data_IF_152347221900
#
_entry.id   IF_152347221900
#
_cell.length_a   1.000
_cell.length_b   1.000
_cell.length_c   1.000
_cell.angle_alpha   90.00
_cell.angle_beta   90.00
_cell.angle_gamma   90.00
#
_symmetry.space_group_name_H-M   'P 1'
#
loop_
_entity.id
_entity.type
_entity.pdbx_description
1 polymer ?
#
# COMPACT_ATOMS: atom_id res chain seq x y z
N UNK A 1 -24.19 3.44 -17.10
CA UNK A 1 -24.08 2.26 -16.00
C UNK A 1 -24.34 2.93 -14.33
N UNK A 2 -25.52 2.68 -13.42
CA UNK A 2 -26.05 3.35 -12.24
C UNK A 2 -24.41 3.12 -10.81
N UNK A 3 -24.13 4.50 -10.95
CA UNK A 3 -23.31 4.15 -9.54
C UNK A 3 -23.76 3.51 -8.06
N UNK A 4 -23.47 2.84 -6.98
CA UNK A 4 -23.84 2.17 -6.40
C UNK A 4 -23.31 3.21 -5.17
N UNK A 5 -23.96 3.44 -3.91
CA UNK A 5 -23.38 3.94 -2.54
C UNK A 5 -22.72 2.83 -1.85
N UNK A 6 -21.87 2.32 -1.25
CA UNK A 6 -21.07 1.29 -0.08
C UNK A 6 -21.15 1.87 1.15
N UNK A 7 -21.71 1.46 1.87
CA UNK A 7 -21.81 1.65 3.26
C UNK A 7 -22.20 0.82 4.07
N UNK A 8 -21.50 -0.20 4.87
CA UNK A 8 -22.10 -1.52 5.72
C UNK A 8 -22.95 -0.46 6.99
N UNK A 9 -22.35 0.70 7.29
CA UNK A 9 -22.51 1.05 8.61
C UNK A 9 -23.55 1.96 9.25
N UNK A 10 -23.46 2.42 7.92
CA UNK A 10 -25.29 4.38 7.93
C UNK A 10 -26.10 3.65 7.04
N UNK A 11 -26.99 2.30 6.98
CA UNK A 11 -27.65 2.22 6.16
C UNK A 11 -28.64 3.41 5.56
N UNK A 12 -29.43 3.51 7.26
CA UNK A 12 -30.06 4.93 6.49
C UNK A 12 -29.81 6.26 5.96
N UNK A 13 -28.51 6.72 6.38
CA UNK A 13 -27.88 7.16 5.44
C UNK A 13 -27.68 7.10 4.00
N UNK A 14 -26.95 6.15 3.96
CA UNK A 14 -26.80 5.27 2.87
C UNK A 14 -27.84 5.36 1.56
N UNK A 15 -28.76 5.19 1.83
CA UNK A 15 -30.31 5.53 1.24
C UNK A 15 -30.88 6.49 0.99
N UNK A 16 -30.58 7.37 1.96
CA UNK A 16 -30.79 8.84 1.38
C UNK A 16 -30.07 9.26 0.91
N UNK A 17 -28.61 9.37 0.66
CA UNK A 17 -28.02 9.39 -0.26
C UNK A 17 -28.03 8.84 -1.54
N UNK A 18 -28.20 7.56 -1.42
CA UNK A 18 -28.65 6.63 -3.21
C UNK A 18 -29.90 7.40 -3.96
N UNK A 19 -30.84 7.28 -3.10
CA UNK A 19 -32.02 8.39 -3.54
C UNK A 19 -31.36 9.57 -4.32
N UNK A 20 -31.18 10.11 -3.51
CA UNK A 20 -30.70 11.50 -4.10
C UNK A 20 -29.30 11.20 -5.67
N UNK A 21 -28.64 10.54 -5.64
CA UNK A 21 -27.62 9.75 -6.62
C UNK A 21 -28.50 9.44 -7.65
N UNK A 22 -29.41 8.54 -7.58
CA UNK A 22 -31.01 7.91 -8.41
C UNK A 22 -31.78 9.13 -8.79
N UNK A 23 -31.73 10.42 -8.05
CA UNK A 23 -32.51 11.54 -8.51
C UNK A 23 -31.75 12.95 -8.98
N UNK A 24 -30.52 12.29 -9.41
CA UNK A 24 -29.26 12.76 -10.20
C UNK A 24 -28.73 14.02 -9.57
N UNK A 25 -28.75 13.96 -8.60
CA UNK A 25 -28.73 15.13 -7.93
C UNK A 25 -26.91 14.91 -7.40
N UNK A 26 -26.20 14.06 -7.68
CA UNK A 26 -24.46 13.52 -8.34
C UNK A 26 -24.18 14.55 -9.12
N UNK A 27 -23.13 14.96 -9.08
CA UNK A 27 -22.48 15.78 -9.95
C UNK A 27 -21.08 15.27 -9.83
N UNK A 28 -20.37 14.57 -10.68
CA UNK A 28 -19.20 14.61 -11.26
C UNK A 28 -18.35 15.90 -10.69
N UNK A 29 -17.32 16.05 -9.99
CA UNK A 29 -16.34 17.28 -10.13
C UNK A 29 -15.57 17.14 -11.08
N UNK A 30 -14.58 16.17 -11.36
CA UNK A 30 -13.37 15.84 -11.57
C UNK A 30 -13.26 13.63 -11.91
N UNK A 31 -12.34 13.75 -13.21
CA UNK A 31 -12.07 12.54 -12.95
C UNK A 31 -10.09 12.64 -12.67
N UNK A 32 -9.53 11.69 -12.25
CA UNK A 32 -7.77 11.51 -12.42
C UNK A 32 -7.67 10.11 -12.47
N UNK A 33 -7.05 10.29 -13.86
CA UNK A 33 -6.81 8.90 -13.77
C UNK A 33 -4.97 8.89 -13.61
N UNK A 34 -4.54 8.19 -12.95
CA UNK A 34 -3.44 8.63 -12.25
C UNK A 34 -2.57 7.89 -13.04
N UNK A 35 -2.56 7.33 -14.42
CA UNK A 35 -1.74 6.45 -15.16
C UNK A 35 -1.43 7.40 -16.24
N UNK A 36 -1.72 8.85 -16.26
CA UNK A 36 -1.60 9.64 -17.28
C UNK A 36 -0.40 10.15 -17.13
N UNK A 37 0.42 10.40 -18.39
CA UNK A 37 1.53 11.27 -18.60
C UNK A 37 1.62 12.56 -17.52
N UNK A 38 0.93 13.11 -17.71
CA UNK A 38 0.76 14.33 -16.76
C UNK A 38 0.85 14.13 -15.12
N UNK A 39 0.41 12.69 -14.65
CA UNK A 39 0.10 12.81 -13.55
C UNK A 39 1.25 11.78 -13.26
N UNK A 40 1.97 10.89 -14.13
CA UNK A 40 3.19 9.99 -13.95
C UNK A 40 4.20 10.72 -12.99
N UNK A 41 4.52 11.66 -13.40
CA UNK A 41 5.80 12.46 -12.95
C UNK A 41 5.58 13.35 -11.83
N UNK A 42 4.48 13.79 -10.66
CA UNK A 42 4.60 13.76 -9.57
C UNK A 42 4.34 12.89 -8.74
N UNK A 43 4.02 11.75 -9.26
CA UNK A 43 3.58 10.49 -8.75
C UNK A 43 4.78 9.55 -9.04
N UNK A 44 5.75 9.46 -9.90
CA UNK A 44 6.96 8.93 -9.52
C UNK A 44 7.67 9.50 -8.34
N UNK A 45 7.89 10.81 -8.52
CA UNK A 45 8.66 11.80 -7.83
C UNK A 45 8.48 11.73 -6.00
N UNK A 46 7.18 11.81 -5.96
CA UNK A 46 6.68 11.17 -4.36
C UNK A 46 6.68 9.86 -4.08
N UNK A 47 6.51 8.34 -5.03
CA UNK A 47 7.16 7.55 -4.90
C UNK A 47 8.58 7.36 -5.06
N UNK A 48 9.54 8.49 -5.33
CA UNK A 48 11.01 8.37 -5.53
C UNK A 48 11.11 8.82 -3.73
N UNK A 49 10.50 9.91 -3.40
CA UNK A 49 10.77 10.82 -2.19
C UNK A 49 10.86 9.66 -0.72
N UNK A 50 9.15 8.50 -0.96
CA UNK A 50 9.07 8.00 -0.61
C UNK A 50 9.91 6.82 -0.48
N UNK A 51 10.27 6.42 -1.21
CA UNK A 51 11.33 4.91 -1.19
C UNK A 51 12.61 5.83 -0.71
N UNK A 52 12.97 6.90 -0.65
CA UNK A 52 14.33 7.14 -0.01
C UNK A 52 13.79 7.26 1.48
N UNK A 53 13.11 8.34 1.99
CA UNK A 53 12.59 7.66 3.31
C UNK A 53 12.01 6.86 3.90
N UNK A 54 11.85 6.05 3.34
CA UNK A 54 10.82 4.50 3.71
C UNK A 54 12.81 3.75 4.31
N UNK A 55 13.21 4.07 2.98
CA UNK A 55 15.07 3.12 2.65
C UNK A 55 15.64 3.11 4.12
N UNK A 56 15.82 5.09 4.13
CA UNK A 56 16.69 5.33 5.29
C UNK A 56 15.92 4.88 6.59
N UNK A 57 14.59 4.96 6.58
CA UNK A 57 13.88 4.62 8.11
C UNK A 57 14.12 3.55 8.27
N UNK A 58 13.63 2.76 7.42
CA UNK A 58 13.92 1.36 7.60
C UNK A 58 15.11 0.22 8.31
N UNK A 59 15.97 0.86 7.39
CA UNK A 59 17.85 0.57 7.69
C UNK A 59 18.32 1.01 8.46
N UNK A 60 17.80 2.04 8.85
CA UNK A 60 18.64 3.04 10.79
C UNK A 60 17.40 1.88 11.42
N UNK A 61 16.71 1.45 11.71
CA UNK A 61 15.49 0.95 12.48
C UNK A 61 16.16 -0.55 12.26
N UNK A 62 16.62 -1.19 11.04
CA UNK A 62 16.71 -2.69 11.13
C UNK A 62 18.59 -2.80 12.05
N UNK A 63 19.30 -1.81 11.52
CA UNK A 63 20.74 -1.63 12.08
C UNK A 63 20.92 -0.94 13.79
N UNK A 64 19.59 -0.63 13.89
CA UNK A 64 19.43 -0.16 15.36
C UNK A 64 19.22 -1.51 16.52
N UNK A 65 18.05 -2.22 15.85
CA UNK A 65 17.78 -2.80 16.45
C UNK A 65 18.76 -4.43 16.54
N UNK A 66 19.13 -4.12 14.97
CA UNK A 66 20.60 -5.56 15.16
C UNK A 66 21.15 -5.40 16.34
N UNK A 67 22.12 -3.90 16.71
CA UNK A 67 23.21 -3.68 17.19
C UNK A 67 22.36 -3.46 18.65
N UNK A 68 20.54 -3.41 19.12
CA UNK A 68 20.83 -3.65 20.21
C UNK A 68 20.48 -4.80 20.66
N UNK A 69 20.34 -6.21 19.88
CA UNK A 69 20.25 -7.00 20.30
C UNK A 69 21.57 -7.97 20.14
N UNK A 70 22.10 -7.64 19.01
CA UNK A 70 23.66 -8.31 19.20
C UNK A 70 24.94 -7.71 19.64
N UNK A 71 25.05 -6.36 19.83
CA UNK A 71 26.45 -5.25 20.15
C UNK A 71 27.14 -5.81 19.33
N UNK A 72 26.49 -5.52 18.13
CA UNK A 72 27.29 -5.21 16.95
C UNK A 72 26.37 -4.72 15.98
N UNK A 73 27.33 -3.85 15.58
CA UNK A 73 26.47 -2.98 14.35
C UNK A 73 26.82 -3.63 13.17
N UNK A 74 27.60 -4.69 12.41
CA UNK A 74 27.69 -5.12 11.06
C UNK A 74 27.82 -6.47 11.26
N UNK A 75 27.05 -7.63 10.61
CA UNK A 75 26.88 -9.15 10.84
C UNK A 75 28.42 -8.81 9.25
N UNK A 76 29.00 -10.18 9.72
CA UNK A 76 29.90 -10.50 8.42
C UNK A 76 28.89 -11.64 7.38
N UNK A 77 28.95 -10.79 6.46
CA UNK A 77 28.37 -11.38 5.15
C UNK A 77 29.29 -11.55 4.48
N UNK A 78 29.64 -13.07 3.87
CA UNK A 78 30.46 -13.51 3.31
C UNK A 78 29.64 -13.70 1.58
N UNK A 79 30.13 -13.82 0.61
CA UNK A 79 29.61 -12.96 -0.92
C UNK A 79 28.09 -13.93 -0.78
N UNK A 80 28.27 -15.28 -0.91
CA UNK A 80 26.87 -15.94 -0.72
C UNK A 80 26.11 -15.91 -0.29
N UNK A 81 26.07 -14.74 0.88
CA UNK A 81 25.13 -14.18 1.87
C UNK A 81 24.43 -12.83 1.17
N UNK A 82 25.50 -12.27 0.70
CA UNK A 82 24.98 -10.75 0.18
C UNK A 82 24.18 -11.31 -1.05
N UNK A 83 24.57 -12.55 -2.32
CA UNK A 83 23.63 -13.04 -3.26
C UNK A 83 22.18 -13.29 -2.76
N UNK A 84 22.35 -14.09 -1.87
CA UNK A 84 21.34 -14.49 -0.46
C UNK A 84 20.27 -13.44 -0.32
N UNK A 85 20.99 -12.14 0.47
CA UNK A 85 20.39 -11.10 0.33
C UNK A 85 19.49 -10.18 -0.51
N UNK A 86 20.23 -9.97 -1.28
CA UNK A 86 19.74 -9.55 -2.84
C UNK A 86 18.36 -10.25 -3.12
N UNK A 87 18.53 -11.51 -3.60
CA UNK A 87 17.74 -12.27 -4.15
C UNK A 87 15.93 -12.19 -3.22
N UNK A 88 16.52 -12.66 -2.00
CA UNK A 88 15.51 -12.56 -0.83
C UNK A 88 14.52 -10.93 -0.72
N UNK A 89 15.40 -10.02 -1.39
CA UNK A 89 14.77 -8.60 -0.63
C UNK A 89 13.71 -8.35 -2.42
N UNK A 90 14.36 -9.41 -3.37
CA UNK A 90 13.91 -8.77 -4.80
C UNK A 90 12.67 -10.22 -4.11
N UNK A 91 12.44 -10.80 -4.26
CA UNK A 91 11.13 -11.92 -3.47
C UNK A 91 10.38 -11.39 -3.02
N UNK A 92 11.10 -10.68 -1.77
CA UNK A 92 9.86 -9.84 -0.73
C UNK A 92 9.36 -8.71 -1.60
N UNK A 93 9.83 -7.94 -2.26
CA UNK A 93 9.53 -6.70 -3.02
C UNK A 93 7.83 -7.42 -4.26
N UNK A 94 8.63 -8.44 -4.99
CA UNK A 94 7.62 -9.25 -5.49
C UNK A 94 6.21 -9.71 -4.72
N UNK A 95 6.49 -10.08 -3.55
CA UNK A 95 5.47 -10.43 -2.35
C UNK A 95 4.81 -9.49 -2.15
N UNK A 96 5.31 -8.40 -1.79
CA UNK A 96 4.82 -7.33 -1.47
C UNK A 96 3.55 -6.86 -1.70
N UNK A 97 3.80 -6.28 -3.21
CA UNK A 97 2.79 -6.42 -4.34
C UNK A 97 1.24 -6.89 -4.27
N UNK A 98 1.36 -8.28 -4.53
CA UNK A 98 0.11 -8.42 -3.90
C UNK A 98 -0.44 -8.61 -3.13
N UNK A 99 0.58 -8.78 -1.43
CA UNK A 99 -0.30 -8.45 -0.61
C UNK A 99 -0.90 -7.01 -0.42
N UNK A 100 -0.52 -5.65 -0.98
CA UNK A 100 -0.60 -4.68 -0.67
C UNK A 100 -1.98 -4.42 -1.08
N UNK A 101 -2.08 -4.96 -3.10
CA UNK A 101 -3.31 -4.83 -3.36
C UNK A 101 -4.37 -5.45 -2.53
N UNK A 102 -4.21 -6.87 -1.77
CA UNK A 102 -5.10 -7.38 -1.25
C UNK A 102 -5.26 -6.85 0.21
N UNK A 103 -4.85 -6.28 1.08
CA UNK A 103 -4.93 -5.12 2.10
C UNK A 103 -6.00 -3.88 1.44
N UNK A 104 -6.14 -3.60 0.01
CA UNK A 104 -6.90 -2.58 -0.10
C UNK A 104 -8.57 -3.60 -0.75
N UNK A 105 -7.92 -4.65 -1.01
CA UNK A 105 -9.35 -5.64 -1.65
C UNK A 105 -9.99 -5.95 0.45
N UNK A 106 -9.48 -6.86 1.27
CA UNK A 106 -9.94 -5.95 2.71
C UNK A 106 -10.26 -5.12 3.38
N UNK A 107 -10.21 -3.94 2.98
CA UNK A 107 -10.28 -2.88 3.37
C UNK A 107 -11.99 -2.40 2.02
N UNK A 108 -11.89 -2.11 1.17
CA UNK A 108 -13.18 -2.60 0.41
C UNK A 108 -13.87 -3.22 0.90
N UNK A 109 -13.54 -4.72 1.22
CA UNK A 109 -14.65 -5.69 1.84
C UNK A 109 -15.40 -5.47 3.05
N UNK A 110 -14.29 -4.93 4.12
CA UNK A 110 -15.04 -4.37 5.17
C UNK A 110 -16.12 -3.11 5.27
N UNK A 111 -15.80 -2.47 4.01
CA UNK A 111 -16.71 -1.30 3.83
C UNK A 111 -17.94 -1.82 3.27
N UNK A 112 -18.03 -2.88 2.82
CA UNK A 112 -19.00 -3.89 1.97
C UNK A 112 -19.47 -3.67 0.71
N UNK A 113 -18.29 -3.15 0.20
CA UNK A 113 -17.40 -3.34 -1.42
C UNK A 113 -17.11 -4.54 -2.40
N UNK A 114 -17.09 -4.73 -3.30
CA UNK A 114 -16.95 -5.89 -3.73
C UNK A 114 -15.27 -5.62 -4.40
N UNK A 115 -14.30 -5.88 -4.09
CA UNK A 115 -13.06 -5.26 -4.77
C UNK A 115 -13.28 -5.93 -6.01
N UNK A 116 -11.99 -5.40 -6.98
CA UNK A 116 -11.44 -6.30 -8.18
C UNK A 116 -10.41 -5.81 -8.35
N UNK A 117 -9.32 -6.97 -8.66
CA UNK A 117 -7.91 -6.91 -9.01
C UNK A 117 -7.86 -6.59 -10.45
N UNK A 118 -6.88 -6.20 -11.24
CA UNK A 118 -5.89 -5.79 -12.20
C UNK A 118 -5.00 -5.85 -12.20
N UNK A 119 -4.21 -5.65 -13.28
CA UNK A 119 -2.55 -5.38 -14.09
C UNK A 119 -2.52 -4.42 -14.47
N UNK A 120 -1.98 -3.45 -14.67
CA UNK A 120 -1.41 -3.01 -16.22
C UNK A 120 0.57 -2.87 -15.86
N UNK A 121 0.65 -4.19 -15.92
CA UNK A 121 1.94 -4.07 -16.60
C UNK A 121 3.00 -3.47 -17.72
N UNK A 122 3.89 -2.92 -17.94
CA UNK A 122 4.38 -3.33 -16.57
C UNK A 122 4.84 -2.27 -15.25
N UNK A 123 3.68 -1.89 -15.36
CA UNK A 123 3.31 -0.40 -14.74
C UNK A 123 2.84 -0.49 -13.34
N UNK A 124 1.62 -1.36 -12.95
CA UNK A 124 1.02 -1.74 -11.79
C UNK A 124 0.19 -2.84 -11.65
N UNK A 125 0.04 -3.60 -9.97
CA UNK A 125 -1.23 -4.30 -9.86
C UNK A 125 -2.09 -3.27 -9.45
N UNK A 126 -2.99 -3.05 -9.23
CA UNK A 126 -4.12 -2.31 -8.73
C UNK A 126 -5.63 -2.62 -8.21
N UNK A 127 -6.18 -2.45 -7.06
CA UNK A 127 -7.36 -2.92 -6.60
C UNK A 127 -8.49 -1.99 -6.33
N UNK A 128 -9.44 -1.97 -7.05
CA UNK A 128 -10.59 -1.14 -7.31
C UNK A 128 -12.03 -2.04 -6.63
N UNK A 129 -12.61 -0.92 -6.91
CA UNK A 129 -14.33 -1.57 -7.02
C UNK A 129 -14.77 -0.83 -7.95
N UNK A 130 -15.44 -1.55 -8.99
CA UNK A 130 -16.18 -0.76 -9.95
C UNK A 130 -17.62 -0.47 -9.70
N UNK A 131 -17.99 0.83 -10.39
CA UNK A 131 -19.03 1.17 -10.18
C UNK A 131 -19.87 1.18 -8.85
N UNK A 132 -18.80 1.30 -8.03
CA UNK A 132 -19.03 1.55 -6.05
C UNK A 132 -18.69 3.07 -5.79
N UNK A 133 -19.89 3.50 -5.46
CA UNK A 133 -18.75 4.73 -4.14
C UNK A 133 -18.56 4.87 -2.98
N UNK A 134 -17.68 5.52 -2.88
CA UNK A 134 -17.19 5.26 -0.99
C UNK A 134 -17.29 6.97 -0.73
N UNK A 135 -17.64 7.10 0.72
CA UNK A 135 -17.40 8.32 0.77
C UNK A 135 -16.03 8.58 1.36
N UNK A 136 -15.49 9.86 1.26
CA UNK A 136 -14.18 10.88 1.39
C UNK A 136 -12.95 10.06 2.53
N UNK A 137 -13.89 9.84 3.72
CA UNK A 137 -12.94 9.08 5.26
C UNK A 137 -13.18 7.89 5.02
N UNK A 138 -13.73 6.50 4.12
CA UNK A 138 -13.95 5.77 3.26
C UNK A 138 -12.89 5.21 2.97
N UNK A 139 -12.91 5.86 1.75
CA UNK A 139 -11.75 5.67 0.90
C UNK A 139 -10.54 6.17 1.13
N UNK A 140 -10.27 7.02 2.25
CA UNK A 140 -8.79 7.64 2.42
C UNK A 140 -8.58 6.06 3.78
N UNK A 141 -9.46 5.63 4.60
CA UNK A 141 -8.78 4.25 4.83
C UNK A 141 -8.91 3.20 4.43
N UNK A 142 -9.35 3.14 2.74
CA UNK A 142 -9.27 2.20 2.17
C UNK A 142 -7.00 2.34 1.79
N UNK A 143 -7.10 3.33 0.90
CA UNK A 143 -6.20 4.22 0.36
C UNK A 143 -4.58 3.81 1.30
N UNK A 144 -4.88 4.30 2.39
CA UNK A 144 -4.01 4.50 3.99
C UNK A 144 -3.78 3.05 4.08
N UNK A 145 -4.83 1.74 3.93
CA UNK A 145 -4.56 0.33 4.85
C UNK A 145 -3.64 -0.16 4.62
N UNK A 146 -2.95 -1.00 3.47
CA UNK A 146 -1.83 -1.14 3.11
C UNK A 146 -0.22 -0.56 3.56
N UNK A 147 -0.60 1.15 3.26
CA UNK A 147 0.44 1.70 4.34
C UNK A 147 0.35 1.40 5.95
N UNK A 148 -0.32 1.24 6.32
CA UNK A 148 -0.40 1.38 8.00
C UNK A 148 0.18 -0.14 8.50
N UNK A 149 -1.03 -0.71 7.56
CA UNK A 149 -0.86 -2.46 7.75
C UNK A 149 0.55 -3.22 7.78
N UNK A 150 1.33 -2.55 6.46
CA UNK A 150 2.43 -3.77 6.21
C UNK A 150 3.58 -2.91 7.11
N UNK A 151 3.38 -1.29 6.94
CA UNK A 151 4.73 -0.69 7.64
C UNK A 151 5.04 -1.18 9.15
N UNK A 152 3.40 -1.33 9.61
CA UNK A 152 3.38 -1.65 11.13
C UNK A 152 4.11 -3.06 11.34
N UNK A 153 3.54 -4.08 10.49
CA UNK A 153 4.09 -5.60 10.46
C UNK A 153 5.55 -5.07 10.14
N UNK A 154 6.07 -4.52 9.64
CA UNK A 154 7.59 -4.43 9.24
C UNK A 154 8.40 -3.87 10.43
N UNK A 155 7.98 -3.06 10.91
CA UNK A 155 8.50 -2.41 12.59
C UNK A 155 8.64 -3.60 13.31
N UNK A 156 7.54 -4.05 13.29
CA UNK A 156 7.74 -5.18 14.35
C UNK A 156 8.43 -6.32 14.07
N UNK A 157 8.47 -6.83 12.90
CA UNK A 157 8.97 -7.73 12.54
C UNK A 157 10.91 -7.38 12.22
N UNK A 158 11.26 -6.19 12.05
CA UNK A 158 12.37 -5.65 12.32
C UNK A 158 12.78 -5.35 14.04
N UNK A 159 11.84 -4.91 14.97
CA UNK A 159 12.25 -4.58 16.36
C UNK A 159 12.23 -6.24 17.05
N UNK A 160 11.77 -6.96 16.28
CA UNK A 160 11.56 -8.85 17.44
C UNK A 160 12.59 -9.74 16.52
N UNK A 161 13.01 -9.60 15.16
CA UNK A 161 13.67 -10.25 14.77
C UNK A 161 14.41 -9.50 13.14
N UNK A 162 15.07 -8.48 13.85
CA UNK A 162 16.30 -7.81 12.66
C UNK A 162 17.09 -8.20 11.68
N UNK A 163 17.56 -9.66 11.95
CA UNK A 163 18.22 -10.16 11.25
C UNK A 163 17.40 -10.89 10.12
N UNK A 164 15.80 -11.30 10.47
CA UNK A 164 15.21 -12.06 9.20
C UNK A 164 14.41 -10.85 8.33
N UNK A 165 14.58 -9.92 9.07
CA UNK A 165 13.93 -8.18 8.28
C UNK A 165 14.74 -7.99 7.92
N UNK A 166 16.12 -8.37 7.88
CA UNK A 166 17.02 -7.20 6.77
C UNK A 166 16.73 -7.81 5.03
N UNK A 167 15.95 -9.39 5.01
CA UNK A 167 15.58 -9.79 3.84
C UNK A 167 14.54 -9.48 3.21
N UNK A 168 13.76 -8.54 3.89
CA UNK A 168 12.55 -7.76 3.75
C UNK A 168 12.14 -6.36 3.64
N UNK A 169 13.50 -5.95 3.40
CA UNK A 169 13.99 -4.44 3.44
C UNK A 169 13.03 -3.95 2.16
N UNK A 170 13.69 -4.74 1.54
CA UNK A 170 13.23 -4.03 -0.19
C UNK A 170 11.50 -3.81 -0.77
N UNK A 171 11.12 -5.08 0.38
CA UNK A 171 9.18 -5.34 0.30
C UNK A 171 8.89 -4.05 1.37
N UNK A 172 9.52 -3.82 2.19
CA UNK A 172 8.83 -3.22 3.35
C UNK A 172 8.87 -1.17 2.55
N UNK A 173 10.30 -1.42 2.37
CA UNK A 173 10.07 0.21 1.29
C UNK A 173 9.43 0.15 0.28
N UNK A 174 9.37 -0.92 -0.46
CA UNK A 174 8.67 -0.86 -1.65
C UNK A 174 6.85 -0.86 -0.91
N UNK A 175 6.60 -1.15 -0.49
CA UNK A 175 5.15 -0.93 0.19
C UNK A 175 4.96 0.58 0.53
N UNK A 176 6.08 1.43 0.81
CA UNK A 176 6.03 2.75 1.41
C UNK A 176 5.65 3.28 0.48
N UNK A 177 6.71 3.54 -0.45
CA UNK A 177 6.77 4.00 -1.72
C UNK A 177 5.72 4.10 -2.48
N UNK A 178 5.12 2.41 -2.70
CA UNK A 178 3.88 2.29 -2.98
C UNK A 178 2.51 2.89 -3.45
N UNK A 179 2.49 3.13 -1.70
CA UNK A 179 1.40 4.13 -1.40
C UNK A 179 1.24 5.18 -1.47
N UNK A 180 2.06 5.44 -2.23
CA UNK A 180 2.02 7.30 -3.15
C UNK A 180 1.04 7.02 -4.48
N UNK A 181 0.76 6.08 -4.84
CA UNK A 181 -0.07 5.72 -5.79
C UNK A 181 -1.83 5.32 -5.27
N UNK A 182 -2.05 5.44 -4.11
CA UNK A 182 -2.91 4.94 -3.26
C UNK A 182 -4.11 6.17 -3.67
#
# INVERSE_FOLDING_TARGET
MSLTLVDRFHPQLRREQQAAIDAGKLRKRDELELLEPEQMRPLAMLSLVMFVVGGVFFALLNIAAYSAQTHRTIGQVGGWGIVLWVVLNIVAYLVVLPLHEGIHGLAFSFWGGKPYFGTKLPFALYCGAKNQLFRRNQYLVVGLAPLVVITLAAIVLTLLYPGLAAYTLLGSVGNFSGAAGD
#
